data_IF_056382221131
#
_entry.id   IF_056382221131
#
_cell.length_a   1.000
_cell.length_b   1.000
_cell.length_c   1.000
_cell.angle_alpha   90.00
_cell.angle_beta   90.00
_cell.angle_gamma   90.00
#
_symmetry.space_group_name_H-M   'P 1'
#
loop_
_entity.id
_entity.type
_entity.pdbx_description
1 polymer ?
#
# COMPACT_ATOMS: atom_id res chain seq x y z
N UNK A 1 -9.69 -11.46 1.80
CA UNK A 1 -9.52 -10.26 2.14
C UNK A 1 -8.48 -10.85 3.78
N UNK A 2 -6.81 -10.41 3.77
CA UNK A 2 -6.12 -11.24 4.96
C UNK A 2 -6.36 -9.32 5.60
N UNK A 3 -5.59 -10.05 6.89
CA UNK A 3 -4.94 -9.24 7.79
C UNK A 3 -3.79 -8.18 6.83
N UNK A 4 -3.84 -7.07 7.40
CA UNK A 4 -2.86 -5.84 6.85
C UNK A 4 -1.45 -6.66 8.01
N UNK A 5 -1.43 -7.31 8.88
CA UNK A 5 -0.46 -8.22 9.48
C UNK A 5 0.60 -8.80 8.62
N UNK A 6 0.48 -9.27 7.46
CA UNK A 6 1.19 -9.94 6.78
C UNK A 6 1.54 -8.96 5.97
N UNK A 7 1.77 -8.20 5.85
CA UNK A 7 2.49 -6.80 5.52
C UNK A 7 3.67 -6.83 6.13
N UNK A 8 4.71 -6.31 5.45
CA UNK A 8 6.13 -6.17 6.06
C UNK A 8 5.89 -4.22 6.42
N UNK A 9 6.71 -3.71 7.28
CA UNK A 9 7.19 -2.53 7.85
C UNK A 9 7.08 -1.86 6.57
N UNK A 10 7.85 -1.69 5.09
CA UNK A 10 7.68 -1.11 3.99
C UNK A 10 6.48 -1.05 3.15
N UNK A 11 5.54 -2.28 3.31
CA UNK A 11 4.43 -2.22 2.73
C UNK A 11 3.18 -1.21 3.27
N UNK A 12 3.28 -1.57 4.75
CA UNK A 12 2.63 -0.91 5.47
C UNK A 12 2.43 0.54 5.44
N UNK A 13 3.76 1.40 5.12
CA UNK A 13 4.13 2.61 5.20
C UNK A 13 3.55 2.91 3.98
N UNK A 14 3.69 2.34 3.01
CA UNK A 14 3.33 2.65 1.54
C UNK A 14 1.63 2.42 1.56
N UNK A 15 1.26 1.32 2.49
CA UNK A 15 -0.39 1.48 2.18
C UNK A 15 -0.73 2.48 2.99
N UNK A 16 -0.03 2.84 4.08
CA UNK A 16 -0.79 3.92 4.71
C UNK A 16 -0.81 5.28 3.75
N UNK A 17 0.09 5.90 2.62
CA UNK A 17 0.28 6.84 1.99
C UNK A 17 -1.09 6.59 0.81
N UNK A 18 -1.45 5.52 0.81
CA UNK A 18 -1.93 5.05 -0.22
C UNK A 18 -3.25 5.42 0.16
N UNK A 19 -3.50 5.40 1.33
CA UNK A 19 -4.79 5.90 2.33
C UNK A 19 -4.99 7.52 2.38
N UNK A 20 -3.98 8.10 2.23
CA UNK A 20 -3.81 9.36 2.35
C UNK A 20 -3.47 10.27 0.58
N UNK A 21 -4.04 9.04 -0.54
CA UNK A 21 -4.23 9.72 -1.95
C UNK A 21 -3.30 9.61 -2.53
N UNK A 22 -1.85 9.40 -2.23
CA UNK A 22 -0.64 9.72 -2.38
C UNK A 22 -0.76 8.95 -3.91
N UNK A 23 -0.03 10.09 -5.10
CA UNK A 23 0.44 9.28 -6.17
C UNK A 23 1.92 8.32 -5.98
N UNK A 24 2.10 7.50 -6.69
CA UNK A 24 2.89 6.58 -7.42
C UNK A 24 4.49 7.78 -6.91
N UNK A 25 4.37 8.12 -8.05
CA UNK A 25 5.49 9.43 -7.30
C UNK A 25 5.90 10.28 -6.14
N UNK A 26 4.24 10.46 -5.35
CA UNK A 26 4.63 11.14 -3.91
C UNK A 26 5.17 10.17 -3.36
N UNK A 27 4.89 9.13 -3.21
CA UNK A 27 5.13 8.11 -2.30
C UNK A 27 6.53 7.64 -2.42
N UNK A 28 7.26 7.78 -3.66
CA UNK A 28 8.62 8.00 -3.93
C UNK A 28 9.18 8.65 -3.48
N UNK A 29 8.91 9.53 -3.20
CA UNK A 29 9.76 10.84 -2.78
C UNK A 29 9.48 11.24 -1.50
N UNK A 30 8.25 10.50 -0.53
CA UNK A 30 8.03 10.89 0.86
C UNK A 30 9.25 9.41 1.59
N UNK A 31 9.06 7.89 0.32
CA UNK A 31 10.18 7.10 1.32
C UNK A 31 11.41 7.26 0.84
N UNK A 32 12.12 8.40 0.04
CA UNK A 32 13.25 8.13 -0.54
C UNK A 32 13.82 6.77 -1.18
N UNK A 33 12.89 6.40 -2.36
CA UNK A 33 13.18 5.50 -3.12
C UNK A 33 12.63 5.49 -4.81
N UNK A 34 12.73 4.79 -5.70
CA UNK A 34 12.41 4.65 -7.35
C UNK A 34 10.57 4.82 -7.15
N UNK A 35 10.01 5.13 -8.60
CA UNK A 35 8.78 4.54 -8.38
C UNK A 35 8.37 3.15 -9.04
N UNK A 36 9.63 2.73 -9.83
CA UNK A 36 9.77 1.31 -9.47
C UNK A 36 9.74 0.69 -8.42
N UNK A 37 10.26 0.93 -7.48
CA UNK A 37 10.14 0.38 -6.09
C UNK A 37 8.82 0.04 -5.48
N UNK A 38 8.47 1.54 -5.65
CA UNK A 38 6.97 1.85 -5.20
C UNK A 38 5.83 0.85 -5.88
N UNK A 39 6.06 0.59 -7.28
CA UNK A 39 5.28 -0.46 -8.41
C UNK A 39 5.06 -1.66 -7.73
N UNK A 40 6.35 -2.20 -7.18
CA UNK A 40 6.78 -3.77 -7.06
C UNK A 40 5.90 -3.56 -5.44
N UNK A 41 6.54 -3.11 -4.34
CA UNK A 41 5.54 -2.83 -2.98
C UNK A 41 4.06 -3.20 -3.35
N UNK A 42 3.84 -2.09 -4.12
CA UNK A 42 2.24 -2.22 -4.49
C UNK A 42 1.49 -3.24 -5.22
N UNK A 43 2.32 -4.11 -6.35
CA UNK A 43 1.96 -5.38 -6.40
C UNK A 43 1.70 -6.49 -5.76
N UNK A 44 3.05 -6.60 -4.86
CA UNK A 44 3.24 -7.36 -3.42
C UNK A 44 2.08 -7.30 -2.25
N UNK A 45 1.28 -5.76 -2.41
CA UNK A 45 0.58 -5.83 -1.17
C UNK A 45 -0.51 -6.08 -2.26
N UNK A 46 -0.98 -5.86 -3.05
CA UNK A 46 -2.34 -6.53 -3.87
C UNK A 46 -2.34 -8.08 -3.83
N UNK A 47 -1.17 -8.54 -4.07
CA UNK A 47 -1.09 -10.33 -3.95
C UNK A 47 -1.43 -10.61 -2.51
N UNK A 48 -0.82 -9.77 -1.08
CA UNK A 48 -0.71 -10.41 -0.21
C UNK A 48 -2.42 -9.90 0.77
N UNK A 49 -3.10 -9.04 0.08
CA UNK A 49 -4.22 -8.51 0.81
C UNK A 49 -5.76 -9.13 -0.18
N UNK A 50 -4.90 -9.80 -1.36
CA UNK A 50 -6.00 -10.39 -2.38
C UNK A 50 -7.16 -9.23 -2.86
N UNK A 51 -6.43 -8.38 -3.58
CA UNK A 51 -7.01 -6.67 -3.57
C UNK A 51 -6.46 -6.77 -5.31
N UNK A 52 -6.84 -5.93 -6.30
CA UNK A 52 -6.80 -5.69 -7.40
C UNK A 52 -6.16 -4.54 -8.17
N UNK A 53 -6.43 -3.00 -7.47
CA UNK A 53 -5.94 -2.04 -7.26
C UNK A 53 -6.28 -1.55 -6.14
N UNK A 54 -5.58 -0.06 -6.30
CA UNK A 54 -5.56 1.17 -5.45
C UNK A 54 -6.58 1.26 -4.44
N UNK A 55 -7.60 1.58 -5.22
CA UNK A 55 -8.54 2.09 -4.23
C UNK A 55 -9.29 0.71 -4.09
N UNK A 56 -8.61 -0.13 -4.05
CA UNK A 56 -9.42 -1.93 -3.28
C UNK A 56 -8.36 -2.07 -2.13
N UNK A 57 -7.22 -1.42 -2.56
CA UNK A 57 -6.31 -1.81 -1.18
C UNK A 57 -6.50 -0.45 0.06
N UNK A 58 -6.97 1.13 -0.53
CA UNK A 58 -7.43 1.91 0.53
C UNK A 58 -8.34 1.41 1.59
N UNK A 59 -9.78 0.94 0.98
CA UNK A 59 -10.49 0.61 1.22
C UNK A 59 -10.71 -0.67 2.14
N UNK A 60 -10.11 -1.73 1.36
CA UNK A 60 -9.46 -2.39 2.60
C UNK A 60 -8.73 -2.32 3.77
N UNK A 61 -7.91 -1.44 3.94
CA UNK A 61 -7.00 -0.67 4.68
C UNK A 61 -8.11 -0.08 5.62
N UNK A 62 -8.88 1.12 5.15
CA UNK A 62 -9.91 1.47 6.16
C UNK A 62 -11.18 0.87 6.65
N UNK A 63 -11.46 -0.58 6.53
CA UNK A 63 -12.38 -0.73 6.80
C UNK A 63 -12.30 -1.88 8.05
N UNK A 64 -10.88 -1.89 7.78
CA UNK A 64 -10.66 -2.96 9.24
C UNK A 64 -9.48 -2.57 10.06
N UNK A 65 -9.90 -1.25 10.18
CA UNK A 65 -9.68 -0.01 11.21
C UNK A 65 -8.38 -0.64 11.40
N UNK A 66 -7.18 -0.22 10.64
CA UNK A 66 -5.68 -0.86 10.78
C UNK A 66 -5.07 0.15 10.28
N UNK A 67 -5.04 1.25 9.97
CA UNK A 67 -4.38 2.26 9.92
C UNK A 67 -6.10 3.35 9.89
#
# INVERSE_FOLDING_TARGET
MEDINILTTREKEILALIVEGKSNPEIARALIISTHTVKAHIESIYRKLGVHNKVQAAVHAILNNKL
#
